data_IF_006826511703
#
_entry.id   IF_006826511703
#
_cell.length_a   1.000
_cell.length_b   1.000
_cell.length_c   1.000
_cell.angle_alpha   90.00
_cell.angle_beta   90.00
_cell.angle_gamma   90.00
#
_symmetry.space_group_name_H-M   'P 1'
#
loop_
_entity.id
_entity.type
_entity.pdbx_description
1 polymer ?
#
# COMPACT_ATOMS: atom_id res chain seq x y z
N UNK A 1 -17.80 -2.44 4.10
CA UNK A 1 -16.78 -2.34 2.85
C UNK A 1 -16.23 -3.63 3.13
N UNK A 2 -15.56 -5.13 2.01
CA UNK A 2 -14.82 -5.73 1.42
C UNK A 2 -14.51 -5.25 -0.05
N UNK A 3 -13.29 -5.33 0.14
CA UNK A 3 -12.11 -5.46 -1.55
C UNK A 3 -11.25 -5.89 -1.15
N UNK A 4 -11.20 -5.89 -2.78
CA UNK A 4 -9.67 -6.72 -3.65
C UNK A 4 -9.13 -6.03 -3.78
N UNK A 5 -7.90 -5.27 -3.74
CA UNK A 5 -6.74 -4.76 -4.34
C UNK A 5 -5.64 -5.68 -4.38
N UNK A 6 -5.45 -5.07 -5.98
CA UNK A 6 -4.86 -6.15 -7.03
C UNK A 6 -3.21 -4.96 -7.55
N UNK A 7 -2.43 -5.27 -7.07
CA UNK A 7 -1.31 -4.08 -7.83
C UNK A 7 0.28 -4.99 -8.10
N UNK A 8 0.71 -4.33 -9.09
CA UNK A 8 2.47 -4.67 -9.73
C UNK A 8 3.74 -4.12 -8.93
N UNK A 9 4.16 -4.36 -8.39
CA UNK A 9 5.63 -4.13 -8.02
C UNK A 9 6.73 -4.56 -8.72
N UNK A 10 7.26 -3.13 -8.38
CA UNK A 10 8.63 -3.71 -9.14
C UNK A 10 9.83 -3.09 -7.91
N UNK A 11 11.16 -3.57 -7.45
CA UNK A 11 11.50 -3.25 -6.73
C UNK A 11 13.07 -3.21 -7.87
N UNK A 12 14.17 -1.89 -7.54
CA UNK A 12 14.98 -1.75 -8.48
C UNK A 12 16.45 -1.32 -7.92
N UNK A 13 17.42 -1.89 -7.57
CA UNK A 13 18.04 -1.66 -6.51
C UNK A 13 19.36 -1.53 -7.69
N UNK A 14 20.09 0.19 -7.78
CA UNK A 14 21.29 0.71 -7.91
C UNK A 14 22.12 0.73 -7.16
N UNK A 15 23.12 0.28 -7.47
CA UNK A 15 24.73 0.73 -6.91
C UNK A 15 25.93 0.47 -7.24
N UNK A 16 26.76 0.73 -6.61
CA UNK A 16 27.93 0.43 -6.57
C UNK A 16 28.54 -1.08 -5.73
N UNK A 17 29.03 -2.09 -7.26
CA UNK A 17 28.82 -3.19 -6.46
C UNK A 17 30.03 -3.37 -5.59
N UNK A 18 30.29 -3.65 -4.07
CA UNK A 18 31.53 -3.99 -3.61
C UNK A 18 32.07 -5.43 -3.89
N UNK A 19 33.45 -5.46 -4.14
CA UNK A 19 33.57 -6.56 -4.74
C UNK A 19 34.94 -7.16 -3.36
N UNK A 20 34.74 -7.82 -3.09
CA UNK A 20 35.81 -8.58 -1.88
C UNK A 20 37.14 -8.91 -2.91
N UNK A 21 38.21 -8.15 -2.47
CA UNK A 21 39.57 -8.15 -3.24
C UNK A 21 40.09 -8.97 -1.62
N UNK A 22 40.91 -10.01 -2.60
CA UNK A 22 41.78 -10.86 -1.46
C UNK A 22 43.38 -9.69 -1.79
N UNK A 23 43.93 -9.24 -0.81
CA UNK A 23 45.28 -8.96 -0.70
C UNK A 23 46.11 -10.09 -0.30
N UNK A 24 47.60 -10.51 -0.84
CA UNK A 24 48.56 -11.16 -0.28
C UNK A 24 48.84 -11.27 0.99
N UNK A 25 48.44 -12.44 1.75
CA UNK A 25 48.68 -12.42 3.31
C UNK A 25 46.67 -12.53 3.97
N UNK A 26 46.11 -13.17 3.12
CA UNK A 26 44.41 -13.31 3.12
C UNK A 26 43.86 -12.19 3.98
N UNK A 27 44.07 -11.10 3.42
CA UNK A 27 43.61 -9.79 4.40
C UNK A 27 42.43 -9.35 3.02
N UNK A 28 41.46 -9.43 3.53
CA UNK A 28 40.02 -9.64 2.27
C UNK A 28 39.45 -8.28 2.70
N UNK A 29 39.51 -6.68 1.96
CA UNK A 29 39.14 -5.94 2.19
C UNK A 29 37.74 -5.60 1.07
N UNK A 30 36.60 -5.37 1.61
CA UNK A 30 35.27 -4.57 0.61
C UNK A 30 36.01 -3.36 -0.12
N UNK A 31 36.05 -3.46 -0.97
CA UNK A 31 36.28 -2.30 -1.65
C UNK A 31 35.18 -1.92 -3.15
N UNK A 32 35.00 -1.09 -3.31
CA UNK A 32 34.24 -0.61 -3.65
C UNK A 32 34.98 -0.23 -5.45
N UNK A 33 34.47 -0.93 -6.48
CA UNK A 33 35.29 -1.37 -7.79
C UNK A 33 34.76 -0.45 -8.62
N UNK A 34 33.82 0.89 -8.47
CA UNK A 34 33.35 1.82 -9.08
C UNK A 34 32.46 1.25 -10.41
N UNK A 35 32.28 -0.12 -10.29
CA UNK A 35 31.51 -1.32 -11.05
C UNK A 35 29.53 -0.37 -10.67
N UNK A 36 28.60 0.45 -11.36
CA UNK A 36 27.49 0.24 -11.38
C UNK A 36 26.55 -0.88 -11.78
N UNK A 37 25.69 -1.36 -10.82
CA UNK A 37 25.04 -2.30 -10.89
C UNK A 37 23.55 -2.20 -10.84
N UNK A 38 22.37 -2.61 -11.73
CA UNK A 38 21.08 -2.49 -11.29
C UNK A 38 20.70 -3.45 -11.22
N UNK A 39 19.88 -4.23 -10.43
CA UNK A 39 19.30 -5.56 -9.85
C UNK A 39 17.78 -5.12 -10.25
N UNK A 40 16.93 -5.78 -10.85
CA UNK A 40 15.49 -5.58 -11.11
C UNK A 40 14.71 -6.68 -10.32
N UNK A 41 13.68 -6.90 -9.46
CA UNK A 41 12.53 -7.97 -9.04
C UNK A 41 11.30 -7.27 -8.95
N UNK A 42 10.67 -8.22 -9.77
CA UNK A 42 8.87 -7.81 -9.91
C UNK A 42 8.60 -8.78 -9.28
N UNK A 43 7.07 -8.36 -8.73
CA UNK A 43 6.26 -9.35 -8.27
C UNK A 43 4.71 -8.84 -8.43
N UNK A 44 3.59 -9.49 -8.45
CA UNK A 44 2.16 -8.86 -8.00
C UNK A 44 1.58 -9.61 -7.11
N UNK A 45 1.04 -8.81 -6.31
CA UNK A 45 0.28 -9.20 -5.27
C UNK A 45 -1.16 -8.46 -4.82
N UNK A 46 -1.89 -9.68 -4.55
CA UNK A 46 -3.33 -8.95 -4.28
C UNK A 46 -3.72 -9.46 -2.78
N UNK A 47 -4.64 -8.22 -2.41
CA UNK A 47 -4.91 -7.76 -0.90
C UNK A 47 -6.51 -8.01 -1.08
N UNK A 48 -7.16 -8.79 0.14
CA UNK A 48 -8.32 -9.18 0.52
C UNK A 48 -8.24 -7.84 1.97
N UNK A 49 -9.24 -6.41 1.48
CA UNK A 49 -9.61 -5.84 2.65
C UNK A 49 -10.91 -6.21 3.55
N UNK A 50 -11.20 -5.43 4.88
CA UNK A 50 -12.46 -5.22 4.85
C UNK A 50 -12.71 -4.47 5.90
N UNK A 51 -13.78 -3.61 5.47
CA UNK A 51 -13.35 -2.41 6.93
C UNK A 51 -15.01 -1.72 6.94
N UNK A 52 -14.63 -1.09 7.79
CA UNK A 52 -16.28 0.22 8.17
C UNK A 52 -16.12 1.84 8.11
N UNK A 53 -16.18 2.46 6.89
CA UNK A 53 -16.30 3.64 6.87
C UNK A 53 -17.87 4.24 7.41
N UNK A 54 -17.34 5.64 8.01
CA UNK A 54 -18.67 6.43 8.41
C UNK A 54 -19.09 7.19 6.86
N UNK A 55 -20.11 7.79 6.76
CA UNK A 55 -20.32 8.93 5.40
C UNK A 55 -21.74 9.31 5.50
N UNK A 56 -21.56 10.64 4.80
CA UNK A 56 -22.49 11.48 5.01
C UNK A 56 -22.99 11.82 3.04
N UNK A 57 -24.28 12.37 3.23
CA UNK A 57 -24.46 12.44 1.78
C UNK A 57 -25.37 13.63 2.18
N UNK A 58 -25.44 14.77 0.93
CA UNK A 58 -26.52 16.20 0.69
C UNK A 58 -26.83 16.17 -0.32
N UNK A 59 -28.20 15.95 -0.79
CA UNK A 59 -29.14 15.98 -1.98
C UNK A 59 -28.86 17.76 -2.65
N UNK A 60 -28.11 17.14 -3.83
CA UNK A 60 -28.58 18.54 -4.69
C UNK A 60 -29.52 18.98 -5.38
N UNK A 61 -30.72 19.56 -4.67
CA UNK A 61 -31.76 20.08 -5.48
C UNK A 61 -32.87 18.82 -5.78
N UNK A 62 -33.71 18.91 -6.30
CA UNK A 62 -34.53 17.78 -6.58
C UNK A 62 -34.41 17.22 -7.76
N UNK A 63 -33.09 16.46 -8.20
CA UNK A 63 -32.42 16.22 -9.23
C UNK A 63 -31.67 14.61 -9.13
N UNK A 64 -32.16 14.32 -8.20
CA UNK A 64 -31.68 12.96 -7.70
C UNK A 64 -29.66 13.06 -7.76
N UNK A 65 -29.34 14.15 -7.90
CA UNK A 65 -28.00 14.23 -7.19
C UNK A 65 -27.43 14.08 -5.99
N UNK A 66 -26.38 13.84 -5.60
CA UNK A 66 -26.05 13.80 -4.02
C UNK A 66 -24.91 14.19 -4.28
N UNK A 67 -24.23 14.62 -3.57
CA UNK A 67 -22.87 14.62 -3.24
C UNK A 67 -22.47 14.33 -1.82
N UNK A 68 -21.25 13.53 -1.40
CA UNK A 68 -21.08 12.43 -0.53
C UNK A 68 -19.40 12.49 0.07
N UNK A 69 -19.20 12.06 1.01
CA UNK A 69 -18.01 11.99 2.13
C UNK A 69 -17.93 10.40 2.60
N UNK A 70 -16.92 9.40 2.48
CA UNK A 70 -17.09 8.55 3.39
C UNK A 70 -15.36 8.28 3.75
N UNK A 71 -15.74 8.15 4.97
CA UNK A 71 -14.26 8.20 6.08
C UNK A 71 -14.27 6.48 6.87
N UNK A 72 -13.19 6.11 6.86
CA UNK A 72 -12.50 5.59 7.57
C UNK A 72 -11.85 5.63 9.01
N UNK A 73 -12.63 5.46 9.97
CA UNK A 73 -12.15 5.97 11.39
C UNK A 73 -10.57 5.54 12.05
N UNK A 74 -10.10 4.73 11.34
CA UNK A 74 -8.78 3.33 12.17
C UNK A 74 -8.07 3.59 10.59
N UNK A 75 -6.60 3.05 11.35
CA UNK A 75 -6.36 2.33 10.30
C UNK A 75 -6.55 0.68 9.82
N UNK A 76 -5.85 0.56 8.41
CA UNK A 76 -6.31 -0.33 7.89
C UNK A 76 -4.73 -1.13 7.99
N UNK A 77 -4.30 -1.87 8.79
CA UNK A 77 -3.21 -2.60 8.64
C UNK A 77 -3.11 -4.27 8.08
N UNK A 78 -1.61 -3.95 7.46
CA UNK A 78 -1.73 -5.04 6.72
C UNK A 78 -0.63 -6.05 7.65
N UNK A 79 -0.87 -7.24 7.14
CA UNK A 79 0.04 -8.11 8.00
C UNK A 79 1.58 -8.03 7.92
N UNK A 80 2.43 -7.99 9.31
CA UNK A 80 3.71 -8.00 9.30
C UNK A 80 4.35 -9.02 8.56
N UNK A 81 5.07 -8.72 7.49
CA UNK A 81 6.19 -9.55 6.86
C UNK A 81 7.63 -9.62 7.67
N UNK A 82 8.50 -10.26 7.83
CA UNK A 82 9.30 -10.58 8.76
C UNK A 82 10.44 -11.33 7.35
N UNK A 83 11.24 -11.10 7.92
CA UNK A 83 12.51 -11.25 6.99
C UNK A 83 13.87 -11.69 7.35
N UNK A 84 14.47 -12.59 7.80
CA UNK A 84 15.77 -12.72 8.84
C UNK A 84 16.89 -12.68 7.68
N UNK A 85 18.26 -11.68 7.77
CA UNK A 85 18.84 -11.40 7.28
C UNK A 85 20.24 -11.68 7.66
N UNK A 86 21.47 -12.16 7.79
CA UNK A 86 22.65 -12.04 8.16
C UNK A 86 23.39 -11.30 8.14
N UNK A 87 22.87 -10.29 8.34
CA UNK A 87 24.31 -8.73 8.43
C UNK A 87 25.20 -8.55 9.47
N UNK A 88 26.19 -8.08 8.79
CA UNK A 88 27.38 -7.94 9.76
C UNK A 88 28.44 -9.45 9.99
N UNK A 89 28.42 -9.92 8.93
CA UNK A 89 29.73 -11.01 9.28
C UNK A 89 31.06 -10.53 9.41
N UNK A 90 31.33 -10.68 10.54
CA UNK A 90 32.78 -10.36 10.75
C UNK A 90 33.82 -11.52 10.55
N UNK A 91 34.54 -12.02 9.73
CA UNK A 91 35.60 -12.61 9.76
C UNK A 91 37.03 -12.14 10.64
N UNK A 92 37.05 -13.34 11.37
CA UNK A 92 38.03 -13.16 12.55
C UNK A 92 39.39 -13.79 11.70
N UNK A 93 40.26 -13.09 11.64
CA UNK A 93 41.89 -13.35 10.98
C UNK A 93 42.72 -13.75 11.94
N UNK A 94 42.47 -13.94 13.36
CA UNK A 94 43.39 -14.21 14.05
C UNK A 94 44.13 -15.19 13.33
N UNK A 95 45.59 -15.12 13.31
CA UNK A 95 46.84 -16.14 13.01
C UNK A 95 46.59 -17.37 11.98
N UNK A 96 46.26 -16.75 10.64
CA UNK A 96 46.22 -17.73 9.62
C UNK A 96 45.69 -18.83 9.39
N UNK A 97 44.56 -19.01 10.63
CA UNK A 97 43.90 -20.51 10.24
C UNK A 97 42.42 -19.74 9.00
N UNK A 98 41.71 -20.84 8.92
CA UNK A 98 40.13 -20.47 8.26
C UNK A 98 39.18 -20.05 9.71
N UNK A 99 39.40 -18.76 9.71
CA UNK A 99 38.31 -17.91 10.32
C UNK A 99 37.12 -18.65 10.27
N UNK A 100 36.21 -18.26 11.34
CA UNK A 100 34.70 -18.73 11.39
C UNK A 100 34.06 -17.53 10.99
N UNK A 101 33.16 -17.49 10.26
CA UNK A 101 32.46 -16.45 9.68
C UNK A 101 31.37 -16.37 10.88
N UNK A 102 31.17 -15.23 11.68
CA UNK A 102 30.03 -14.87 13.01
C UNK A 102 29.10 -13.77 12.23
N UNK A 103 28.35 -14.52 11.44
CA UNK A 103 27.11 -13.51 11.28
C UNK A 103 26.30 -12.94 12.39
N UNK A 104 25.36 -12.37 12.61
CA UNK A 104 24.72 -11.82 13.31
C UNK A 104 23.31 -12.16 12.50
N UNK A 105 22.39 -12.78 13.06
CA UNK A 105 20.82 -12.84 12.59
C UNK A 105 20.26 -11.01 12.77
N UNK A 106 19.93 -10.84 12.10
CA UNK A 106 19.10 -9.62 12.29
C UNK A 106 17.16 -9.91 11.59
N UNK A 107 16.53 -9.81 12.35
CA UNK A 107 15.42 -9.89 11.69
C UNK A 107 14.54 -8.56 11.19
N UNK A 108 14.16 -8.05 10.33
CA UNK A 108 13.82 -7.43 9.63
C UNK A 108 12.23 -7.15 9.71
N UNK A 109 11.36 -6.58 9.87
CA UNK A 109 9.72 -6.03 9.82
C UNK A 109 9.65 -5.35 8.82
N UNK A 110 8.60 -5.06 7.81
CA UNK A 110 7.61 -4.68 7.58
C UNK A 110 5.85 -4.46 7.66
N UNK A 111 5.18 -3.57 7.81
CA UNK A 111 4.39 -3.43 8.10
C UNK A 111 3.45 -2.42 7.01
N UNK A 112 2.15 -2.33 6.72
CA UNK A 112 1.84 -1.34 5.82
C UNK A 112 0.66 -0.99 6.43
N UNK A 113 0.41 0.44 6.97
CA UNK A 113 -0.71 1.03 7.51
C UNK A 113 -1.42 1.90 6.38
N UNK A 114 -2.62 1.65 6.53
CA UNK A 114 -3.35 2.83 5.27
C UNK A 114 -4.23 3.55 6.25
N UNK A 115 -4.11 4.82 6.56
CA UNK A 115 -4.52 5.59 7.56
C UNK A 115 -5.71 6.65 6.78
N UNK A 116 -6.45 7.53 7.61
CA UNK A 116 -6.94 8.54 6.98
C UNK A 116 -7.58 8.30 5.49
N UNK A 117 -8.23 7.00 5.52
CA UNK A 117 -8.93 7.16 3.89
C UNK A 117 -9.87 7.75 3.64
N UNK A 118 -10.46 8.74 3.08
CA UNK A 118 -11.90 9.31 2.77
C UNK A 118 -11.33 9.33 1.11
N UNK A 119 -12.67 9.49 1.24
CA UNK A 119 -13.72 9.31 -0.48
C UNK A 119 -14.47 10.38 -0.47
N UNK A 120 -14.45 11.08 -1.42
CA UNK A 120 -15.37 11.81 -2.27
C UNK A 120 -15.71 12.01 -3.65
N UNK A 121 -17.72 12.23 -2.99
CA UNK A 121 -18.02 11.30 -4.94
C UNK A 121 -19.38 12.08 -5.10
N UNK A 122 -19.60 12.11 -6.59
CA UNK A 122 -20.95 12.69 -6.65
C UNK A 122 -21.77 11.04 -6.78
N UNK A 123 -23.27 11.01 -6.78
CA UNK A 123 -23.90 9.98 -6.78
C UNK A 123 -25.28 10.81 -7.52
N UNK A 124 -25.97 9.38 -9.06
CA UNK A 124 -27.21 10.35 -9.46
C UNK A 124 -28.05 9.15 -9.07
N UNK A 125 -29.44 9.07 -8.30
CA UNK A 125 -29.96 8.39 -8.17
C UNK A 125 -31.72 8.40 -8.97
N UNK A 126 -31.67 7.31 -9.54
CA UNK A 126 -32.88 7.09 -10.08
C UNK A 126 -34.12 6.26 -9.84
N UNK A 127 -35.45 7.03 -8.58
CA UNK A 127 -35.83 5.81 -8.93
C UNK A 127 -37.13 4.73 -9.62
N UNK A 128 -36.89 4.30 -9.08
CA UNK A 128 -37.49 2.64 -9.58
C UNK A 128 -38.52 1.84 -8.33
N UNK A 129 -39.70 1.50 -8.56
CA UNK A 129 -40.73 1.14 -8.33
C UNK A 129 -40.94 -0.35 -8.51
N UNK A 130 -39.75 -1.44 -8.25
CA UNK A 130 -39.94 -2.80 -8.02
C UNK A 130 -39.88 -3.41 -6.80
N UNK A 131 -40.65 -2.85 -5.70
CA UNK A 131 -41.37 -3.68 -5.15
C UNK A 131 -39.94 -3.68 -3.77
N UNK A 132 -39.23 -4.57 -4.21
CA UNK A 132 -38.00 -4.54 -3.19
C UNK A 132 -36.97 -3.45 -3.41
N UNK A 133 -36.80 -2.57 -4.44
CA UNK A 133 -35.71 -1.63 -4.45
C UNK A 133 -36.38 -0.36 -4.83
N UNK A 134 -36.09 1.09 -4.52
CA UNK A 134 -36.80 2.23 -4.50
C UNK A 134 -35.54 2.97 -5.37
N UNK A 135 -34.61 2.71 -5.12
CA UNK A 135 -33.84 3.65 -5.92
C UNK A 135 -32.54 2.49 -6.65
N UNK A 136 -31.68 3.11 -7.90
CA UNK A 136 -30.58 2.95 -8.67
C UNK A 136 -29.86 3.64 -8.90
N UNK A 137 -28.51 3.74 -8.64
CA UNK A 137 -27.47 4.82 -8.94
C UNK A 137 -26.03 4.33 -9.33
N UNK A 138 -25.83 5.38 -9.80
CA UNK A 138 -24.14 5.50 -10.30
C UNK A 138 -23.59 6.61 -9.28
N UNK A 139 -22.37 6.09 -9.15
CA UNK A 139 -21.59 7.11 -8.20
C UNK A 139 -20.06 6.69 -9.25
N UNK A 140 -19.87 7.96 -8.43
CA UNK A 140 -18.09 8.63 -9.04
C UNK A 140 -17.33 9.15 -8.40
N UNK A 141 -16.18 9.43 -7.97
CA UNK A 141 -15.34 10.48 -7.34
C UNK A 141 -13.84 9.90 -7.03
N UNK A 142 -13.22 10.20 -5.78
CA UNK A 142 -11.97 10.02 -5.85
C UNK A 142 -11.62 10.01 -4.24
N UNK A 143 -10.79 8.94 -4.32
CA UNK A 143 -10.31 8.41 -2.99
C UNK A 143 -8.93 8.83 -2.86
N UNK A 144 -8.47 9.05 -1.36
CA UNK A 144 -7.22 9.35 -0.93
C UNK A 144 -7.14 8.70 0.75
N UNK A 145 -5.69 8.42 0.97
CA UNK A 145 -5.41 7.78 2.03
C UNK A 145 -3.54 7.82 2.41
N UNK A 146 -3.39 8.13 3.66
CA UNK A 146 -2.45 8.30 3.87
C UNK A 146 -1.68 6.45 4.07
N UNK A 147 -0.93 6.17 3.72
CA UNK A 147 0.52 5.01 3.36
C UNK A 147 1.46 5.35 4.37
N UNK A 148 1.16 4.41 5.67
CA UNK A 148 2.22 4.84 6.77
C UNK A 148 3.29 3.38 6.32
N UNK A 149 4.95 3.26 6.43
CA UNK A 149 5.22 2.35 6.04
C UNK A 149 5.86 2.13 7.80
N UNK A 150 5.71 0.92 8.16
CA UNK A 150 5.93 0.25 9.91
C UNK A 150 7.31 -0.23 9.32
N UNK A 151 8.38 0.08 8.79
CA UNK A 151 9.78 -0.66 9.20
C UNK A 151 10.70 -0.91 10.31
N UNK A 152 11.15 -1.73 10.58
CA UNK A 152 12.16 -1.98 11.42
C UNK A 152 13.24 -2.91 10.45
N UNK A 153 14.27 -2.01 10.06
CA UNK A 153 15.27 -2.85 9.05
C UNK A 153 16.56 -3.17 9.70
N UNK A 154 17.03 -3.19 10.64
CA UNK A 154 18.15 -2.66 11.22
C UNK A 154 19.35 -1.97 10.68
N UNK A 155 19.77 -2.65 9.48
CA UNK A 155 20.57 -2.26 8.54
C UNK A 155 19.81 -1.32 7.27
N UNK A 156 18.70 -2.08 6.86
CA UNK A 156 18.58 -1.78 5.69
C UNK A 156 17.82 -0.14 5.33
N UNK A 157 17.33 -0.06 3.89
CA UNK A 157 16.76 1.25 3.42
C UNK A 157 15.49 1.48 4.18
N UNK A 158 15.32 2.66 4.63
CA UNK A 158 13.66 3.24 4.67
C UNK A 158 13.32 3.95 3.54
N UNK A 159 11.75 3.40 3.43
CA UNK A 159 11.21 4.09 2.45
C UNK A 159 10.39 5.21 2.61
N UNK A 160 9.89 5.38 3.79
CA UNK A 160 9.32 6.52 4.53
C UNK A 160 7.90 6.46 4.01
N UNK A 161 6.47 7.26 4.01
CA UNK A 161 5.22 7.32 4.13
C UNK A 161 5.09 7.90 2.76
N UNK A 162 3.59 7.71 2.09
CA UNK A 162 3.53 8.54 0.79
C UNK A 162 1.99 8.13 1.12
N UNK A 163 1.12 8.92 -0.13
CA UNK A 163 0.02 9.07 -0.51
C UNK A 163 -0.30 8.34 -1.21
N UNK A 164 -1.66 7.32 -0.92
CA UNK A 164 -2.51 6.80 -1.68
C UNK A 164 -3.43 7.63 -2.24
N UNK A 165 -4.00 7.82 -3.87
CA UNK A 165 -4.91 8.30 -4.48
C UNK A 165 -4.89 7.32 -5.55
N UNK A 166 -6.68 7.83 -5.99
CA UNK A 166 -7.20 7.18 -6.86
C UNK A 166 -8.59 8.00 -7.16
N UNK A 167 -9.28 7.34 -8.57
CA UNK A 167 -10.91 7.67 -8.92
C UNK A 167 -11.14 6.50 -8.82
N UNK A 168 -12.79 6.19 -8.42
CA UNK A 168 -13.70 5.12 -9.05
C UNK A 168 -14.97 5.42 -9.62
N UNK A 169 -15.78 4.40 -10.02
CA UNK A 169 -17.03 4.15 -10.48
C UNK A 169 -17.70 3.06 -9.95
N UNK A 170 -19.13 3.50 -9.25
CA UNK A 170 -19.59 2.36 -8.96
C UNK A 170 -20.80 2.71 -9.28
N UNK A 171 -21.70 1.45 -8.93
CA UNK A 171 -23.04 1.04 -9.06
C UNK A 171 -23.51 0.77 -8.08
N UNK A 172 -25.15 1.00 -7.76
CA UNK A 172 -25.22 0.16 -6.17
C UNK A 172 -27.20 0.77 -6.71
N UNK A 173 -27.66 -0.23 -5.52
CA UNK A 173 -29.42 -0.16 -5.43
C UNK A 173 -29.44 0.03 -3.84
N UNK A 174 -30.37 0.78 -3.72
CA UNK A 174 -30.78 1.58 -2.36
C UNK A 174 -32.72 0.98 -2.33
N UNK A 175 -32.72 0.61 -0.40
CA UNK A 175 -34.51 0.49 -0.44
C UNK A 175 -34.35 1.23 0.54
N UNK A 176 -35.19 2.37 0.52
CA UNK A 176 -35.78 3.12 2.12
C UNK A 176 -37.10 2.37 2.31
N UNK A 177 -37.05 2.61 4.14
CA UNK A 177 -37.92 2.48 4.73
C UNK A 177 -38.85 3.13 5.29
N UNK A 178 -40.09 2.87 6.00
CA UNK A 178 -41.00 4.39 6.18
C UNK A 178 -40.54 5.17 7.49
N UNK A 179 -39.66 4.74 7.84
CA UNK A 179 -38.97 5.22 9.33
C UNK A 179 -37.87 6.35 8.84
N UNK A 180 -37.31 6.59 7.38
CA UNK A 180 -36.32 7.36 7.17
C UNK A 180 -35.35 5.98 7.39
N UNK A 181 -34.89 5.02 7.46
CA UNK A 181 -34.21 4.40 7.17
C UNK A 181 -33.70 3.69 6.23
N UNK A 182 -32.28 3.92 5.42
CA UNK A 182 -32.42 2.75 4.09
C UNK A 182 -31.07 2.06 4.17
N UNK A 183 -31.54 0.93 3.19
CA UNK A 183 -30.06 -0.08 3.14
C UNK A 183 -29.42 0.30 1.34
N UNK A 184 -28.17 0.27 1.40
CA UNK A 184 -27.80 0.05 -0.01
C UNK A 184 -26.70 -0.58 0.01
N UNK A 185 -27.01 -1.16 -1.32
CA UNK A 185 -25.80 -2.29 -1.60
C UNK A 185 -25.43 -1.96 -3.14
N UNK A 186 -23.71 -1.48 -2.81
CA UNK A 186 -22.92 -1.32 -4.08
C UNK A 186 -21.77 -1.83 -3.99
N UNK A 187 -21.37 -1.92 -6.08
CA UNK A 187 -20.16 -2.25 -6.12
C UNK A 187 -19.29 -0.76 -6.63
N UNK A 188 -18.46 -1.33 -6.61
CA UNK A 188 -17.12 0.01 -6.79
C UNK A 188 -16.21 -0.76 -8.10
N UNK A 189 -15.57 0.08 -9.05
CA UNK A 189 -13.94 -0.57 -9.07
C UNK A 189 -13.45 0.71 -8.85
N UNK A 190 -11.74 0.93 -9.13
CA UNK A 190 -11.20 2.05 -8.33
C UNK A 190 -10.30 1.81 -9.29
N UNK A 191 -9.19 3.05 -9.89
CA UNK A 191 -7.81 3.19 -9.97
C UNK A 191 -7.34 3.54 -9.55
N UNK A 192 -6.01 3.53 -8.58
CA UNK A 192 -4.94 4.05 -7.64
C UNK A 192 -4.03 4.60 -9.16
N UNK A 193 -3.56 5.67 -8.33
CA UNK A 193 -2.11 6.71 -9.03
C UNK A 193 -0.84 5.24 -8.71
N UNK A 194 0.19 5.43 -9.31
CA UNK A 194 1.38 4.74 -9.44
C UNK A 194 2.05 5.50 -8.33
N UNK A 195 2.46 4.85 -7.23
CA UNK A 195 3.55 4.64 -6.39
C UNK A 195 4.79 4.52 -6.20
N UNK A 196 5.78 5.71 -6.36
CA UNK A 196 6.75 5.72 -6.26
C UNK A 196 7.89 6.30 -5.07
N UNK A 197 8.50 4.95 -4.00
CA UNK A 197 9.51 5.00 -2.98
C UNK A 197 10.76 4.73 -3.57
N UNK A 198 11.47 5.66 -2.75
CA UNK A 198 12.59 5.94 -2.36
C UNK A 198 13.47 5.78 -1.35
N UNK A 199 14.32 4.40 -0.94
CA UNK A 199 14.69 4.08 0.30
C UNK A 199 16.04 4.96 0.63
N UNK A 200 15.93 5.99 1.32
CA UNK A 200 17.43 6.05 2.07
C UNK A 200 18.05 4.74 3.21
N UNK A 201 19.53 4.91 2.54
CA UNK A 201 20.08 4.08 4.00
C UNK A 201 20.52 4.59 4.91
N UNK A 202 21.06 3.72 5.56
CA UNK A 202 21.43 4.47 6.91
C UNK A 202 23.13 4.32 7.11
N UNK A 203 23.69 3.65 6.26
CA UNK A 203 24.83 3.72 6.47
C UNK A 203 25.37 3.88 5.23
N UNK A 204 26.58 5.27 5.81
CA UNK A 204 27.34 6.12 4.99
C UNK A 204 28.25 5.59 4.01
N UNK A 205 28.48 3.87 4.02
CA UNK A 205 29.71 3.55 3.35
C UNK A 205 28.67 2.52 2.07
N UNK A 206 27.23 2.84 2.31
CA UNK A 206 26.74 2.21 1.43
C UNK A 206 25.66 3.27 0.30
N UNK A 207 26.23 3.52 -0.48
CA UNK A 207 25.86 3.87 -2.29
C UNK A 207 24.87 3.26 -2.86
N UNK A 208 24.10 2.86 -2.28
CA UNK A 208 22.91 2.17 -3.42
C UNK A 208 21.63 2.75 -3.08
N UNK A 209 21.06 3.23 -4.43
CA UNK A 209 19.52 3.64 -4.30
C UNK A 209 18.81 2.51 -4.54
N UNK A 210 17.64 2.19 -3.56
CA UNK A 210 16.84 1.07 -3.82
C UNK A 210 15.42 2.21 -4.49
N UNK A 211 14.81 1.41 -5.01
CA UNK A 211 13.34 2.20 -5.48
C UNK A 211 12.67 1.33 -5.82
N UNK A 212 11.20 1.72 -5.12
CA UNK A 212 10.07 0.68 -5.31
C UNK A 212 9.57 1.40 -6.30
N UNK A 213 8.89 0.63 -7.36
CA UNK A 213 7.70 1.98 -8.03
C UNK A 213 6.58 0.78 -8.25
N UNK A 214 5.24 0.54 -7.67
CA UNK A 214 4.14 0.22 -7.34
C UNK A 214 3.63 0.98 -8.51
N UNK A 215 2.80 -0.22 -9.38
CA UNK A 215 1.95 0.69 -10.72
C UNK A 215 1.35 -0.43 -11.14
N UNK A 216 -0.33 -0.29 -11.83
CA UNK A 216 -1.60 -1.03 -12.40
C UNK A 216 -1.81 -1.62 -10.85
N UNK A 217 -2.39 -0.26 -9.87
CA UNK A 217 -3.09 -0.85 -9.03
C UNK A 217 -4.64 -0.58 -9.51
N UNK A 218 -5.55 -1.65 -9.48
CA UNK A 218 -6.96 -1.61 -9.02
C UNK A 218 -7.44 -2.50 -8.10
N UNK A 219 -8.28 -1.54 -7.82
CA UNK A 219 -9.08 -2.05 -6.77
C UNK A 219 -10.51 -2.22 -7.29
N UNK A 220 -11.37 -3.58 -6.60
CA UNK A 220 -13.08 -3.63 -6.34
C UNK A 220 -13.69 -3.77 -5.23
N UNK A 221 -14.46 -2.92 -4.87
CA UNK A 221 -15.26 -3.26 -3.53
C UNK A 221 -16.17 -3.24 -3.48
N UNK A 222 -17.02 -4.05 -2.76
CA UNK A 222 -18.62 -4.92 -2.47
C UNK A 222 -18.96 -3.93 -1.01
N UNK A 223 -20.33 -3.08 -1.00
CA UNK A 223 -20.28 -2.39 0.26
C UNK A 223 -21.73 -2.52 0.30
N UNK A 224 -21.96 -2.71 1.68
CA UNK A 224 -23.51 -3.04 2.15
C UNK A 224 -23.49 -1.54 3.30
N UNK A 225 -24.07 -0.82 3.10
CA UNK A 225 -24.44 0.47 3.92
C UNK A 225 -25.90 0.44 4.43
N UNK A 226 -25.54 0.95 5.68
CA UNK A 226 -27.29 1.93 6.25
C UNK A 226 -27.43 3.04 7.22
N UNK A 227 -27.67 3.78 6.49
CA UNK A 227 -28.10 4.89 6.70
C UNK A 227 -29.45 5.47 7.08
N UNK A 228 -29.51 6.68 7.74
CA UNK A 228 -31.14 7.49 7.88
C UNK A 228 -30.85 8.84 7.31
N UNK A 229 -32.46 8.63 6.32
CA UNK A 229 -32.08 10.61 5.89
C UNK A 229 -32.93 11.51 6.95
N UNK A 230 -32.89 12.91 6.74
CA UNK A 230 -33.49 13.61 7.40
C UNK A 230 -34.18 14.44 6.77
#
# INVERSE_FOLDING_TARGET
NVGLLEADGKETITGTSQRDITFGNNNTRLRADGVSSTSTTKGAEDAYIGYIALFGEAHLLDTGLRVGVSYVPYALESETTENTRHDNCSRDYSDGKTGSNTCTATTQTVQIDVEDLITMYVAYHHEVNLGLLDSVFVKGGVIEADVITKEKLASGSQYGNTTLSGQFIGLGVEKNMDNGLFVRVEGNVTQYQDIKLTGTTTRAEDQNTKTIDITDMDGATATLSIGKSF
#
